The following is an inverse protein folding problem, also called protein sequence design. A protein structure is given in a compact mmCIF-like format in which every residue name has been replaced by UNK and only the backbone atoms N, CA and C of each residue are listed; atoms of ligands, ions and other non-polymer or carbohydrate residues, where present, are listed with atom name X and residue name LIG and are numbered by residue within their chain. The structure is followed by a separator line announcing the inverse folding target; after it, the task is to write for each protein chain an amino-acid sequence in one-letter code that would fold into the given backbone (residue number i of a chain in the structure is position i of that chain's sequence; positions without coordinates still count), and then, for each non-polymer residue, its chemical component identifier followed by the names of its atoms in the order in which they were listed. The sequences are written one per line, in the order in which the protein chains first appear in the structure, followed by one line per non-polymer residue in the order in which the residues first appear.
data_IF_019018804405
#
_entry.id   IF_019018804405
#
_cell.length_a   1.000
_cell.length_b   1.000
_cell.length_c   1.000
_cell.angle_alpha   90.00
_cell.angle_beta   90.00
_cell.angle_gamma   90.00
#
_symmetry.space_group_name_H-M   'P 1'
#
loop_
_entity.id
_entity.type
_entity.pdbx_description
1 polymer ?
#
# COMPACT_ATOMS: atom_id res chain seq x y z
N UNK A 1 2.70 -18.36 -23.91
CA UNK A 1 2.44 -17.49 -22.58
C UNK A 1 3.63 -16.63 -21.77
N UNK A 2 3.41 -15.45 -22.67
CA UNK A 2 4.82 -14.62 -21.51
C UNK A 2 4.37 -13.56 -20.32
N UNK A 3 4.85 -14.41 -19.29
CA UNK A 3 4.55 -14.01 -18.23
C UNK A 3 5.31 -12.23 -17.95
N UNK A 4 4.40 -11.29 -18.07
CA UNK A 4 5.55 -9.63 -17.63
C UNK A 4 5.59 -9.77 -16.67
N UNK A 5 6.93 -10.32 -16.35
CA UNK A 5 7.89 -9.50 -14.79
C UNK A 5 7.77 -8.37 -14.67
N UNK A 6 7.41 -7.29 -13.82
CA UNK A 6 7.87 -5.71 -13.61
C UNK A 6 9.53 -6.35 -13.48
N UNK A 7 9.94 -5.05 -14.55
CA UNK A 7 10.85 -4.96 -14.59
C UNK A 7 12.30 -4.35 -13.25
N UNK A 8 12.81 -4.88 -12.93
CA UNK A 8 13.97 -4.18 -11.69
C UNK A 8 13.66 -2.76 -11.47
N UNK A 9 13.78 -2.52 -12.99
CA UNK A 9 13.78 -0.90 -13.06
C UNK A 9 12.38 0.05 -12.69
N UNK A 10 11.14 -1.10 -12.77
CA UNK A 10 10.19 -0.37 -11.89
C UNK A 10 9.83 0.05 -10.35
N UNK A 11 10.71 -1.06 -10.08
CA UNK A 11 10.85 -0.62 -8.49
C UNK A 11 11.41 0.67 -8.31
N UNK A 12 12.88 1.03 -9.21
CA UNK A 12 13.61 2.44 -8.70
C UNK A 12 12.95 3.43 -9.08
N UNK A 13 11.89 3.13 -10.20
CA UNK A 13 11.08 4.31 -10.89
C UNK A 13 9.78 5.05 -9.72
N UNK A 14 9.42 4.01 -9.26
CA UNK A 14 8.28 3.81 -8.32
C UNK A 14 8.70 4.44 -6.62
N UNK A 15 10.24 3.85 -6.52
CA UNK A 15 10.63 4.62 -5.12
C UNK A 15 11.16 6.10 -5.39
N UNK A 16 11.99 6.31 -6.35
CA UNK A 16 12.49 7.41 -6.76
C UNK A 16 10.69 8.62 -6.93
N UNK A 17 9.75 8.17 -7.97
CA UNK A 17 8.78 9.04 -8.07
C UNK A 17 7.91 9.15 -6.57
N UNK A 18 8.47 8.29 -5.46
CA UNK A 18 7.52 8.67 -3.99
C UNK A 18 8.36 9.63 -3.50
N UNK A 19 10.05 9.17 -3.60
CA UNK A 19 10.75 10.11 -2.87
C UNK A 19 10.68 10.81 -3.25
N UNK A 20 10.26 11.65 -4.83
CA UNK A 20 10.48 12.96 -5.11
C UNK A 20 8.92 13.42 -4.57
N UNK A 21 8.21 12.50 -4.40
CA UNK A 21 6.58 13.71 -3.90
C UNK A 21 6.97 13.56 -2.72
N UNK A 22 7.55 12.77 -1.80
CA UNK A 22 7.60 13.09 -0.32
C UNK A 22 8.51 14.27 -0.07
N UNK A 23 9.96 14.40 -0.50
CA UNK A 23 10.58 15.99 -0.77
C UNK A 23 10.04 17.29 -1.19
N UNK A 24 8.91 16.81 -2.16
CA UNK A 24 8.14 17.85 -2.72
C UNK A 24 7.11 18.35 -1.82
N UNK A 25 6.77 17.46 -1.10
CA UNK A 25 5.25 17.47 0.01
C UNK A 25 5.96 18.13 1.11
N UNK A 26 7.14 17.69 1.75
CA UNK A 26 7.86 18.43 2.92
C UNK A 26 8.36 19.91 2.07
N UNK A 27 8.99 20.07 1.04
CA UNK A 27 9.08 21.34 0.89
C UNK A 27 8.09 22.52 0.82
N UNK A 28 7.19 21.77 0.44
CA UNK A 28 5.37 22.74 0.14
C UNK A 28 4.62 22.82 1.75
N UNK A 29 5.23 22.06 2.84
CA UNK A 29 5.26 22.67 3.73
C UNK A 29 3.78 21.99 4.30
N UNK A 30 3.47 20.71 3.32
CA UNK A 30 2.18 19.77 3.85
C UNK A 30 2.43 19.54 5.16
N UNK A 31 1.39 19.21 6.02
CA UNK A 31 1.32 18.26 7.32
C UNK A 31 1.89 17.06 7.30
N UNK A 32 3.00 16.92 8.41
CA UNK A 32 3.42 15.36 8.12
C UNK A 32 2.41 13.81 8.23
N UNK A 33 1.08 14.20 8.14
CA UNK A 33 0.24 13.12 7.65
C UNK A 33 0.60 12.69 5.94
N UNK A 34 0.58 13.70 5.29
CA UNK A 34 0.41 13.50 3.88
C UNK A 34 2.20 12.90 3.53
N UNK A 35 3.11 13.10 4.02
CA UNK A 35 3.99 12.89 3.31
C UNK A 35 4.12 11.34 4.43
N UNK A 36 3.93 11.28 5.33
CA UNK A 36 3.87 10.10 6.34
C UNK A 36 3.20 8.95 5.65
N UNK A 37 1.93 9.55 4.92
CA UNK A 37 1.16 8.17 3.59
C UNK A 37 1.67 7.81 2.98
N UNK A 38 1.86 8.78 2.21
CA UNK A 38 2.83 8.68 1.11
C UNK A 38 4.07 7.97 1.03
N UNK A 39 5.09 7.81 2.19
CA UNK A 39 6.16 7.16 2.42
C UNK A 39 5.49 5.89 2.53
N UNK A 40 4.03 5.26 3.91
CA UNK A 40 3.81 4.28 3.78
C UNK A 40 3.04 3.32 2.30
N UNK A 41 2.49 4.33 2.00
CA UNK A 41 1.89 3.54 0.52
C UNK A 41 3.04 3.12 -0.28
N UNK A 42 4.56 3.91 -0.59
CA UNK A 42 5.28 3.40 -1.46
C UNK A 42 5.93 2.17 -0.95
N UNK A 43 6.13 1.89 0.54
CA UNK A 43 6.71 1.05 0.98
C UNK A 43 5.85 -0.30 0.94
N UNK A 44 4.50 -0.30 0.54
CA UNK A 44 3.59 -0.72 0.68
C UNK A 44 3.34 -1.44 -0.91
N UNK A 45 3.92 -0.41 -1.83
CA UNK A 45 3.77 -0.88 -2.96
C UNK A 45 4.86 -2.21 -3.44
N UNK A 46 6.32 -1.35 -2.56
CA UNK A 46 7.46 -2.10 -2.79
C UNK A 46 7.34 -3.40 -2.61
N UNK A 47 6.98 -3.85 -1.44
CA UNK A 47 6.27 -5.75 -0.39
C UNK A 47 5.65 -6.62 -1.31
N UNK A 48 4.57 -5.84 -1.68
CA UNK A 48 3.78 -6.41 -2.91
C UNK A 48 4.42 -6.95 -4.24
N UNK A 49 5.59 -6.09 -4.90
CA UNK A 49 6.00 -6.42 -5.88
C UNK A 49 7.26 -7.30 -5.39
N UNK A 50 7.92 -6.91 -4.07
CA UNK A 50 8.80 -7.89 -3.60
C UNK A 50 8.42 -9.46 -3.58
N UNK A 51 7.12 -9.49 -2.79
CA UNK A 51 6.68 -10.63 -2.84
C UNK A 51 6.37 -11.68 -4.10
N UNK A 52 5.54 -10.71 -5.38
CA UNK A 52 5.79 -10.90 -6.82
C UNK A 52 7.27 -11.90 -7.43
N UNK A 53 8.28 -10.89 -7.01
CA UNK A 53 9.61 -11.63 -7.31
C UNK A 53 9.28 -12.60 -6.70
N UNK A 54 9.67 -12.44 -5.26
CA UNK A 54 10.11 -13.94 -4.93
C UNK A 54 9.46 -14.96 -5.29
N UNK A 55 8.30 -14.71 -5.50
CA UNK A 55 7.36 -15.82 -6.03
C UNK A 55 7.65 -16.56 -7.34
N UNK A 56 8.36 -15.55 -8.16
CA UNK A 56 9.16 -16.11 -9.33
C UNK A 56 10.06 -16.70 -9.40
N UNK A 57 11.16 -15.96 -8.46
CA UNK A 57 12.30 -17.11 -8.08
C UNK A 57 12.64 -18.08 -7.64
N UNK A 58 11.06 -18.87 -6.71
CA UNK A 58 10.87 -19.65 -6.06
C UNK A 58 11.44 -19.13 -4.67
N UNK A 59 11.91 -17.74 -3.90
CA UNK A 59 12.40 -17.80 -3.11
C UNK A 59 11.59 -18.00 -1.59
N UNK A 60 11.96 -17.40 -0.30
CA UNK A 60 10.60 -17.05 0.40
C UNK A 60 9.63 -16.11 0.12
N UNK A 61 8.81 -16.57 0.43
CA UNK A 61 7.35 -16.16 0.04
C UNK A 61 7.37 -14.51 1.43
N UNK A 62 6.55 -13.90 1.33
CA UNK A 62 6.25 -12.87 2.08
C UNK A 62 4.98 -13.10 2.73
N UNK A 63 5.32 -13.25 4.18
CA UNK A 63 4.00 -14.00 4.98
C UNK A 63 2.65 -12.25 4.73
N UNK A 64 1.56 -13.34 4.39
CA UNK A 64 0.32 -12.24 3.81
C UNK A 64 -0.16 -11.71 5.56
N UNK A 65 0.81 -11.73 6.76
CA UNK A 65 0.36 -11.09 7.82
C UNK A 65 1.09 -9.49 7.74
N UNK A 66 2.64 -9.19 6.94
CA UNK A 66 3.12 -8.31 6.54
C UNK A 66 2.37 -7.47 5.91
N UNK A 67 1.80 -8.03 4.69
CA UNK A 67 0.87 -7.33 3.71
C UNK A 67 -0.16 -6.56 4.16
N UNK A 68 -0.73 -7.17 4.85
CA UNK A 68 -2.05 -6.83 6.05
C UNK A 68 -1.58 -5.84 6.95
N UNK A 69 -0.41 -6.13 7.89
CA UNK A 69 -0.18 -4.68 8.59
C UNK A 69 0.56 -3.26 7.58
N UNK A 70 1.11 -3.94 6.38
CA UNK A 70 0.81 -2.19 5.82
C UNK A 70 -0.08 -1.61 5.28
N UNK A 71 -0.93 -2.27 5.05
CA UNK A 71 -2.50 -1.81 4.19
C UNK A 71 -2.93 -0.90 5.39
N UNK A 72 -2.87 -1.99 6.75
CA UNK A 72 -3.46 -1.40 8.00
C UNK A 72 -3.01 0.05 8.95
N UNK A 73 -1.84 0.65 8.30
CA UNK A 73 -1.06 1.20 8.92
C UNK A 73 -1.25 2.45 8.15
N UNK A 74 -2.01 2.30 7.00
CA UNK A 74 -2.21 3.60 6.20
C UNK A 74 -2.05 3.61 4.84
N UNK A 75 -1.15 2.28 4.24
CA UNK A 75 -1.02 2.11 2.99
C UNK A 75 -2.11 1.08 1.73
N UNK A 76 -3.33 0.85 2.36
CA UNK A 76 -4.10 0.55 1.49
C UNK A 76 -4.58 1.09 0.00
N UNK A 77 -4.40 2.38 0.11
CA UNK A 77 -3.95 2.63 -1.38
C UNK A 77 -3.16 2.30 -2.09
N UNK A 78 -1.76 2.13 -1.56
CA UNK A 78 -0.95 1.30 -2.43
C UNK A 78 -0.84 0.41 -2.39
N UNK A 79 -1.70 -0.77 -1.69
CA UNK A 79 -1.90 -2.37 -1.74
C UNK A 79 -2.91 -2.68 -2.34
N UNK A 80 -4.21 -1.20 -2.69
CA UNK A 80 -4.87 -1.49 -4.05
C UNK A 80 -4.48 -1.38 -5.22
N UNK A 81 -3.19 -0.46 -5.09
CA UNK A 81 -2.31 0.14 -6.54
C UNK A 81 -1.57 -1.40 -7.30
N UNK A 82 -0.92 -1.94 -6.14
CA UNK A 82 -0.15 -2.72 -6.15
C UNK A 82 -0.60 -4.19 -6.79
N UNK A 83 -1.97 -4.49 -6.13
CA UNK A 83 -2.90 -5.89 -6.72
C UNK A 83 -3.10 -5.56 -7.82
N UNK A 84 -3.51 -4.34 -8.36
CA UNK A 84 -3.96 -4.08 -9.73
C UNK A 84 -2.61 -4.10 -10.39
N UNK A 85 -1.63 -3.34 -10.39
CA UNK A 85 -0.35 -3.51 -11.13
C UNK A 85 0.47 -4.84 -10.88
N UNK A 86 0.25 -5.57 -10.01
CA UNK A 86 1.13 -7.15 -10.03
C UNK A 86 -0.41 -8.18 -10.29
N UNK A 87 -1.36 -7.86 -10.51
CA UNK A 87 -2.30 -8.79 -10.78
C UNK A 87 -2.23 -9.97 -9.67
N UNK A 88 -1.62 -9.56 -8.24
CA UNK A 88 -1.22 -10.66 -7.44
C UNK A 88 -2.46 -11.34 -6.44
N UNK A 89 -2.58 -11.93 -5.99
CA UNK A 89 -3.23 -12.74 -4.95
C UNK A 89 -4.66 -11.89 -4.92
N UNK A 90 -5.15 -11.75 -6.10
CA UNK A 90 -6.74 -11.38 -6.06
C UNK A 90 -7.77 -12.03 -6.08
N UNK A 91 -6.88 -13.47 -6.68
CA UNK A 91 -7.52 -14.94 -6.26
C UNK A 91 -8.12 -15.32 -4.78
N UNK A 92 -7.09 -15.28 -3.97
CA UNK A 92 -7.64 -15.62 -2.56
C UNK A 92 -8.00 -15.02 -1.95
N UNK A 93 -9.54 -16.10 -1.70
CA UNK A 93 -10.48 -15.56 -0.80
C UNK A 93 -10.31 -14.68 0.42
N UNK A 94 -9.38 -15.64 1.41
CA UNK A 94 -9.23 -15.50 2.54
C UNK A 94 -8.50 -13.86 2.73
N UNK A 95 -7.35 -13.90 1.78
CA UNK A 95 -6.73 -12.56 1.98
C UNK A 95 -7.52 -11.28 1.36
N UNK A 96 -8.34 -11.31 0.72
CA UNK A 96 -9.33 -10.64 -0.16
C UNK A 96 -10.24 -9.67 1.09
N UNK A 97 -10.82 -11.07 1.78
CA UNK A 97 -11.54 -10.79 3.57
C UNK A 97 -10.83 -9.90 4.22
N UNK A 98 -9.73 -10.40 4.82
CA UNK A 98 -8.66 -9.49 5.60
C UNK A 98 -8.60 -8.20 4.79
N UNK A 99 -8.36 -7.59 3.61
CA UNK A 99 -8.25 -6.46 3.08
C UNK A 99 -9.24 -5.81 3.31
N UNK A 100 -10.20 -6.31 2.92
CA UNK A 100 -11.64 -5.50 2.87
C UNK A 100 -12.13 -5.02 4.11
N UNK A 101 -11.70 -5.92 5.23
CA UNK A 101 -11.87 -5.69 6.71
C UNK A 101 -10.74 -4.85 7.22
N UNK A 102 -9.63 -4.30 6.73
CA UNK A 102 -8.86 -3.41 6.73
C UNK A 102 -9.64 -1.98 5.83
N UNK A 103 -9.98 -2.25 5.27
CA UNK A 103 -10.73 -1.22 4.77
C UNK A 103 -12.06 -0.25 5.49
N UNK A 104 -13.08 -1.03 5.47
CA UNK A 104 -14.07 -1.11 6.52
C UNK A 104 -13.62 -0.53 7.80
N UNK A 105 -12.64 -0.93 8.54
CA UNK A 105 -12.11 -0.28 9.99
C UNK A 105 -11.56 0.89 9.42
N UNK A 106 -10.63 1.36 8.94
CA UNK A 106 -10.08 2.85 8.52
C UNK A 106 -11.63 3.51 7.95
N UNK A 107 -12.44 3.42 7.23
CA UNK A 107 -13.31 4.26 6.88
C UNK A 107 -14.51 4.22 8.19
N UNK A 108 -14.78 3.36 8.88
CA UNK A 108 -15.59 3.41 10.16
C UNK A 108 -14.41 4.56 11.44
N UNK A 109 -13.24 4.22 11.24
CA UNK A 109 -12.52 5.08 12.07
C UNK A 109 -12.03 6.72 11.90
N UNK A 110 -12.53 6.81 10.29
CA UNK A 110 -12.65 8.07 9.35
C UNK A 110 -13.68 8.88 9.98
N UNK A 111 -15.08 7.78 9.90
CA UNK A 111 -16.29 8.72 9.47
C UNK A 111 -17.03 9.03 11.48
N UNK A 112 -16.14 7.86 12.39
CA UNK A 112 -16.61 8.23 13.44
C UNK A 112 -15.63 9.16 14.07
N UNK A 113 -14.16 9.57 13.96
CA UNK A 113 -13.28 10.64 14.10
C UNK A 113 -14.55 11.91 13.43
N UNK A 114 -14.83 12.16 12.56
CA UNK A 114 -15.55 12.86 11.55
C UNK A 114 -16.83 13.15 12.45
N UNK A 115 -17.48 12.67 12.80
CA UNK A 115 -18.98 12.54 13.51
C UNK A 115 -18.55 13.10 14.93
N UNK A 116 -17.34 12.48 15.62
CA UNK A 116 -17.11 13.03 16.96
C UNK A 116 -17.01 14.94 17.15
N UNK A 117 -15.74 14.83 16.09
CA UNK A 117 -15.65 16.42 16.05
C UNK A 117 -16.80 17.43 14.95
N UNK A 118 -17.51 17.51 14.67
CA UNK A 118 -18.72 17.69 14.29
C UNK A 118 -19.90 17.97 15.16
N UNK A 119 -19.97 16.84 16.12
CA UNK A 119 -20.59 16.73 17.14
C UNK A 119 -20.07 17.59 18.35
N UNK A 120 -19.03 18.12 18.80
CA UNK A 120 -17.95 18.79 18.98
C UNK A 120 -17.81 20.33 19.22
N UNK A 121 -18.82 20.74 17.89
CA UNK A 121 -18.29 21.87 17.37
C UNK A 121 -20.03 22.38 17.69
#
# INVERSE_FOLDING_TARGET
MTRHQPKKTFFWILAILVAVASILLWWLGLPGLYTYLTGVNAVTVVLYGYDKRQAVLRGGRVPEVILHLAALVGGSPGALLAQGLFRHKTQKVNFRMVFIGIIVVQILAVVGYWYFVFRAS
#
